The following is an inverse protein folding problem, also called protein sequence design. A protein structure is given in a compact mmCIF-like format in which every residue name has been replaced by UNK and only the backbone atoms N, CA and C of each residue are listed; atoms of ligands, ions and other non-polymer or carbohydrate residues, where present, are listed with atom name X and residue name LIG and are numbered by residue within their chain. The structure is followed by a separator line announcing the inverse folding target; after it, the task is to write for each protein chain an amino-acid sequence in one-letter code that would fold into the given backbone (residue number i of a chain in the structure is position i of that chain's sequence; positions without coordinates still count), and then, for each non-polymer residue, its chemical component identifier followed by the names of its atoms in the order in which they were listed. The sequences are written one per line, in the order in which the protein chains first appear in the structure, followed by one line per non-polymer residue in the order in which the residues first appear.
data_IF_369860697207
#
_entry.id   IF_369860697207
#
_cell.length_a   1.000
_cell.length_b   1.000
_cell.length_c   1.000
_cell.angle_alpha   90.00
_cell.angle_beta   90.00
_cell.angle_gamma   90.00
#
_symmetry.space_group_name_H-M   'P 1'
#
loop_
_entity.id
_entity.type
_entity.pdbx_description
1 polymer ?
#
# COMPACT_ATOMS: atom_id res chain seq x y z
N UNK A 1 -28.02 0.61 -26.30
CA UNK A 1 -27.02 -0.60 -25.97
C UNK A 1 -26.24 0.04 -24.92
N UNK A 2 -26.96 0.10 -23.54
CA UNK A 2 -26.19 0.07 -22.04
C UNK A 2 -24.76 -0.62 -22.02
N UNK A 3 -23.04 -0.55 -22.25
CA UNK A 3 -22.51 -1.01 -22.07
C UNK A 3 -22.13 -0.63 -20.69
N UNK A 4 -22.35 -1.83 -19.73
CA UNK A 4 -22.47 -2.24 -18.31
C UNK A 4 -20.68 -2.31 -18.03
N UNK A 5 -20.34 -1.16 -17.63
CA UNK A 5 -18.75 -1.33 -17.33
C UNK A 5 -18.23 -2.44 -16.66
N UNK A 6 -17.20 -3.24 -16.95
CA UNK A 6 -16.56 -4.37 -16.32
C UNK A 6 -16.71 -4.02 -14.87
N UNK A 7 -16.98 -4.65 -13.95
CA UNK A 7 -16.56 -4.34 -12.52
C UNK A 7 -15.27 -4.92 -11.86
N UNK A 8 -14.87 -4.31 -11.16
CA UNK A 8 -13.10 -4.20 -10.51
C UNK A 8 -13.71 -5.25 -9.54
N UNK A 9 -12.99 -6.49 -9.21
CA UNK A 9 -12.94 -7.75 -8.76
C UNK A 9 -11.69 -7.42 -7.70
N UNK A 10 -12.26 -6.95 -6.03
CA UNK A 10 -11.51 -7.33 -4.99
C UNK A 10 -11.22 -8.62 -4.37
N UNK A 11 -9.97 -8.36 -3.89
CA UNK A 11 -10.18 -9.71 -2.88
C UNK A 11 -11.26 -10.09 -2.04
N UNK A 12 -11.81 -10.90 -2.03
CA UNK A 12 -13.08 -11.33 -1.13
C UNK A 12 -12.47 -11.46 0.43
N UNK A 13 -13.00 -10.00 1.11
CA UNK A 13 -13.10 -9.89 2.32
C UNK A 13 -14.24 -9.04 2.81
N UNK A 14 -14.85 -9.27 3.99
CA UNK A 14 -15.80 -8.17 4.06
C UNK A 14 -16.29 -6.72 3.58
N UNK A 15 -16.40 -6.33 3.05
CA UNK A 15 -16.62 -5.14 2.64
C UNK A 15 -18.09 -3.97 3.29
N UNK A 16 -17.42 -3.31 3.86
CA UNK A 16 -18.62 -2.04 4.47
C UNK A 16 -18.15 -0.70 3.44
N UNK A 17 -19.64 -0.81 2.08
CA UNK A 17 -19.44 0.28 1.37
C UNK A 17 -19.61 1.46 1.71
N UNK A 18 -18.81 2.18 2.44
CA UNK A 18 -18.77 3.61 3.09
C UNK A 18 -19.20 4.70 1.84
N UNK A 19 -20.17 5.35 2.18
CA UNK A 19 -20.67 6.53 1.35
C UNK A 19 -19.58 7.22 0.73
N UNK A 20 -19.86 7.68 -0.84
CA UNK A 20 -18.86 7.87 -1.61
C UNK A 20 -18.19 9.75 -1.49
N UNK A 21 -18.44 10.18 -0.26
CA UNK A 21 -17.63 11.16 -0.01
C UNK A 21 -16.72 11.23 1.32
N UNK A 22 -16.30 10.64 2.17
CA UNK A 22 -15.45 9.91 3.13
C UNK A 22 -14.15 10.36 2.26
N UNK A 23 -13.68 11.80 2.35
CA UNK A 23 -12.25 12.24 2.40
C UNK A 23 -10.61 11.09 3.19
N UNK A 24 -9.87 11.01 2.61
CA UNK A 24 -8.77 10.48 3.54
C UNK A 24 -8.98 10.41 4.70
N UNK A 25 -9.11 12.06 5.26
CA UNK A 25 -8.64 12.40 6.28
C UNK A 25 -9.46 12.32 7.86
N UNK A 26 -10.80 11.73 7.05
CA UNK A 26 -11.65 10.98 7.64
C UNK A 26 -11.87 9.51 8.31
N UNK A 27 -11.07 9.15 7.23
CA UNK A 27 -11.03 7.59 7.11
C UNK A 27 -9.92 7.38 8.71
N UNK A 28 -8.63 8.42 8.56
CA UNK A 28 -7.59 8.68 9.50
C UNK A 28 -8.33 8.17 10.66
N UNK A 29 -9.56 8.81 11.17
CA UNK A 29 -10.35 8.51 12.49
C UNK A 29 -11.34 7.74 13.07
N UNK A 30 -11.18 6.93 11.93
CA UNK A 30 -12.26 5.98 11.63
C UNK A 30 -11.29 4.34 11.89
N UNK A 31 -10.58 4.26 13.25
CA UNK A 31 -10.17 2.65 12.63
C UNK A 31 -11.30 1.38 13.51
N UNK A 32 -11.61 1.34 12.22
CA UNK A 32 -12.30 -0.18 12.67
C UNK A 32 -11.78 -1.71 12.31
N UNK A 33 -12.17 -2.45 12.61
CA UNK A 33 -11.23 -3.49 12.80
C UNK A 33 -10.69 -3.69 11.26
N UNK A 34 -11.24 -3.56 10.12
CA UNK A 34 -11.22 -3.94 8.48
C UNK A 34 -9.82 -3.41 8.43
N UNK A 35 -9.14 -4.59 7.03
CA UNK A 35 -7.71 -4.17 7.15
C UNK A 35 -7.51 -2.85 6.07
N UNK A 36 -8.84 -2.66 5.33
CA UNK A 36 -8.87 -1.59 4.54
C UNK A 36 -10.28 -1.19 4.04
N UNK A 37 -10.48 0.19 3.15
CA UNK A 37 -11.50 0.57 2.53
C UNK A 37 -11.35 1.19 1.56
N UNK A 38 -12.56 0.92 0.91
CA UNK A 38 -12.82 1.16 -0.58
C UNK A 38 -13.16 3.00 -0.37
N UNK A 39 -11.99 3.58 -1.63
CA UNK A 39 -12.45 5.17 -1.85
C UNK A 39 -12.83 5.29 -3.34
N UNK A 40 -12.79 6.72 -3.12
CA UNK A 40 -13.13 7.25 -4.30
C UNK A 40 -14.24 6.28 -5.04
N UNK A 41 -15.04 5.74 -4.79
CA UNK A 41 -15.75 4.43 -5.59
C UNK A 41 -15.44 3.49 -5.94
N UNK A 42 -13.81 3.16 -5.60
CA UNK A 42 -13.02 2.27 -6.19
C UNK A 42 -12.19 2.80 -7.22
N UNK A 43 -12.14 4.02 -7.52
CA UNK A 43 -11.48 4.65 -8.81
C UNK A 43 -10.14 5.54 -8.63
N UNK A 44 -9.14 4.70 -9.34
CA UNK A 44 -7.85 5.24 -8.87
C UNK A 44 -7.46 7.35 -9.51
N UNK A 45 -7.18 7.97 -9.36
CA UNK A 45 -6.71 9.37 -9.52
C UNK A 45 -6.10 9.56 -10.54
N UNK A 46 -5.78 8.46 -11.27
CA UNK A 46 -4.71 8.67 -12.27
C UNK A 46 -5.59 9.55 -13.71
N UNK A 47 -4.82 10.48 -14.70
CA UNK A 47 -5.58 11.47 -15.48
C UNK A 47 -4.98 10.21 -16.85
N UNK A 48 -5.32 11.04 -17.92
CA UNK A 48 -5.19 10.59 -19.12
C UNK A 48 -3.61 10.25 -19.35
N UNK A 49 -2.89 11.46 -19.30
CA UNK A 49 -1.71 11.23 -19.52
C UNK A 49 -1.14 10.46 -19.13
N UNK A 50 -1.01 10.07 -17.25
CA UNK A 50 -0.82 9.38 -16.65
C UNK A 50 -0.54 7.69 -17.13
N UNK A 51 -1.47 7.60 -18.15
CA UNK A 51 -1.86 5.86 -18.77
C UNK A 51 -1.04 5.74 -19.88
N UNK A 52 0.08 5.70 -19.58
CA UNK A 52 1.41 5.69 -20.36
C UNK A 52 1.43 4.34 -20.30
N UNK A 53 2.05 3.63 -21.56
CA UNK A 53 3.05 2.16 -21.16
C UNK A 53 4.59 1.97 -20.77
N UNK A 54 4.90 3.26 -20.52
CA UNK A 54 6.33 3.49 -20.38
C UNK A 54 6.68 3.35 -18.90
N UNK A 55 7.20 2.20 -19.14
CA UNK A 55 8.07 1.59 -17.93
C UNK A 55 8.87 2.96 -16.90
N UNK A 56 8.50 3.54 -15.33
CA UNK A 56 9.18 3.86 -15.11
C UNK A 56 8.93 3.62 -13.54
N UNK A 57 10.02 3.68 -12.11
CA UNK A 57 9.92 3.88 -11.13
C UNK A 57 10.14 5.06 -10.64
N UNK A 58 9.52 5.48 -9.37
CA UNK A 58 9.65 6.88 -8.93
C UNK A 58 9.28 6.88 -6.83
N UNK A 59 10.28 7.42 -6.32
CA UNK A 59 10.15 7.30 -5.18
C UNK A 59 10.71 8.58 -4.36
N UNK A 60 9.57 9.32 -3.81
CA UNK A 60 9.71 10.91 -3.36
C UNK A 60 10.66 10.89 -2.15
N UNK A 61 11.40 12.01 -2.21
CA UNK A 61 12.35 12.54 -1.00
C UNK A 61 11.53 12.20 -0.05
N UNK A 62 12.20 11.89 1.15
CA UNK A 62 12.00 12.23 2.52
C UNK A 62 11.94 13.75 3.09
N UNK A 63 10.73 13.82 3.52
CA UNK A 63 10.52 14.34 4.16
C UNK A 63 11.66 15.27 5.30
N UNK A 64 11.26 16.52 5.92
CA UNK A 64 12.56 16.46 7.28
C UNK A 64 12.10 15.84 8.53
N UNK A 65 11.24 15.32 8.31
CA UNK A 65 11.22 13.77 9.90
C UNK A 65 11.51 13.05 8.92
N UNK A 66 12.23 12.53 8.05
CA UNK A 66 12.74 11.24 7.44
C UNK A 66 11.57 10.50 6.95
N UNK A 67 10.19 11.04 6.96
CA UNK A 67 9.15 10.01 6.41
C UNK A 67 9.23 9.52 4.70
N UNK A 68 8.53 8.52 4.42
CA UNK A 68 8.89 8.63 2.95
C UNK A 68 7.34 9.58 2.73
N UNK A 69 7.57 9.79 1.24
CA UNK A 69 6.25 10.45 0.38
C UNK A 69 5.56 9.37 -0.46
N UNK A 70 5.18 9.57 -1.88
CA UNK A 70 4.57 8.71 -2.90
C UNK A 70 5.70 7.67 -3.21
N UNK A 71 5.42 6.36 -3.67
CA UNK A 71 6.04 5.74 -4.19
C UNK A 71 5.22 5.49 -5.82
N UNK A 72 5.56 5.48 -6.88
CA UNK A 72 4.62 5.45 -7.88
C UNK A 72 5.21 4.84 -9.17
N UNK A 73 4.72 4.03 -9.74
CA UNK A 73 5.57 2.86 -10.86
C UNK A 73 4.63 2.96 -11.99
N UNK A 74 4.95 2.66 -12.82
CA UNK A 74 4.54 1.84 -14.11
C UNK A 74 4.85 0.55 -14.54
N UNK A 75 4.38 -0.58 -13.46
CA UNK A 75 5.15 -1.88 -13.68
C UNK A 75 5.18 -2.43 -14.60
N UNK A 76 5.64 -3.54 -14.82
CA UNK A 76 5.86 -4.16 -16.20
C UNK A 76 6.73 -5.10 -15.73
N UNK A 77 6.63 -6.62 -16.70
CA UNK A 77 7.62 -7.57 -16.37
C UNK A 77 9.39 -6.58 -16.36
N UNK A 78 9.35 -5.92 -16.79
CA UNK A 78 10.78 -5.61 -16.93
C UNK A 78 11.42 -4.76 -15.74
N UNK A 79 10.46 -4.24 -14.45
CA UNK A 79 10.69 -4.08 -12.95
C UNK A 79 11.06 -4.91 -12.21
N UNK A 80 10.05 -6.47 -12.65
CA UNK A 80 10.15 -7.42 -12.09
C UNK A 80 11.19 -8.67 -11.58
N UNK A 81 11.37 -8.51 -9.96
CA UNK A 81 12.71 -9.30 -9.60
C UNK A 81 13.51 -11.19 -10.39
N UNK A 82 14.40 -11.07 -10.51
CA UNK A 82 14.66 -11.65 -11.47
C UNK A 82 15.86 -12.31 -10.03
N UNK A 83 16.16 -11.97 -9.28
CA UNK A 83 17.10 -12.41 -8.16
C UNK A 83 16.20 -12.47 -6.93
N UNK A 84 16.30 -13.28 -5.60
CA UNK A 84 16.11 -13.40 -4.45
C UNK A 84 16.23 -12.30 -3.58
N UNK A 85 15.07 -11.77 -2.95
CA UNK A 85 15.14 -10.67 -2.40
C UNK A 85 16.20 -10.35 -1.20
N UNK A 86 17.15 -9.62 -0.84
CA UNK A 86 18.36 -9.10 0.06
C UNK A 86 17.82 -9.07 1.56
N UNK A 87 18.63 -8.71 2.26
CA UNK A 87 18.32 -8.53 3.26
C UNK A 87 18.15 -6.86 3.50
N UNK A 88 16.65 -6.09 4.51
CA UNK A 88 16.80 -4.90 4.35
C UNK A 88 16.59 -4.15 5.82
N UNK A 89 17.59 -5.25 6.70
CA UNK A 89 17.46 -5.05 8.22
C UNK A 89 18.36 -3.94 8.83
N UNK A 90 18.82 -3.18 7.61
CA UNK A 90 19.99 -1.91 7.88
C UNK A 90 18.99 -1.22 8.00
N UNK A 91 17.54 -0.91 6.93
CA UNK A 91 16.70 0.16 7.17
C UNK A 91 16.43 0.33 8.11
N UNK A 92 15.96 1.58 8.80
CA UNK A 92 15.50 2.10 9.79
C UNK A 92 14.52 3.25 8.93
N UNK A 93 12.97 3.40 8.97
CA UNK A 93 12.36 3.84 8.65
C UNK A 93 11.88 5.08 9.48
N UNK A 94 10.54 6.23 9.81
CA UNK A 94 11.01 6.48 10.90
C UNK A 94 9.97 6.24 11.43
N UNK A 95 10.05 6.38 12.83
CA UNK A 95 9.46 5.83 13.89
C UNK A 95 9.94 4.18 14.54
N UNK A 96 10.41 3.97 13.51
CA UNK A 96 11.67 2.41 13.78
C UNK A 96 12.02 2.35 15.04
N UNK A 97 10.83 1.00 15.58
CA UNK A 97 11.66 -0.06 16.79
C UNK A 97 11.48 -1.41 16.74
N UNK A 98 11.76 -1.88 17.67
CA UNK A 98 11.71 -3.79 17.67
C UNK A 98 10.34 -3.85 18.54
N UNK A 99 9.35 -4.39 18.23
CA UNK A 99 8.06 -4.24 19.31
C UNK A 99 7.69 -5.75 19.07
N UNK A 100 7.02 -6.34 20.19
CA UNK A 100 6.63 -8.50 20.31
C UNK A 100 5.75 -7.98 21.16
N UNK A 101 4.90 -8.79 20.89
CA UNK A 101 3.20 -9.31 21.10
C UNK A 101 3.36 -10.85 20.98
N UNK A 102 3.09 -12.22 22.10
CA UNK A 102 3.01 -13.34 21.42
C UNK A 102 1.51 -13.54 20.64
N UNK A 103 0.70 -13.04 20.73
CA UNK A 103 -0.36 -13.43 19.80
C UNK A 103 -0.28 -12.51 18.24
N UNK A 104 0.60 -12.35 17.80
CA UNK A 104 1.22 -11.38 16.80
C UNK A 104 1.49 -12.27 15.89
N UNK A 105 1.28 -12.90 14.70
CA UNK A 105 1.96 -14.18 13.36
C UNK A 105 3.43 -13.53 13.56
N UNK A 106 4.36 -13.98 13.69
CA UNK A 106 6.07 -14.39 13.57
C UNK A 106 5.90 -13.08 14.99
N UNK A 107 5.19 -12.63 16.24
CA UNK A 107 5.55 -11.67 17.48
C UNK A 107 5.63 -10.42 16.85
N UNK A 108 6.26 -10.09 15.79
CA UNK A 108 7.02 -8.72 15.47
C UNK A 108 5.82 -7.62 15.06
N UNK A 109 5.58 -6.62 15.75
CA UNK A 109 4.32 -5.85 15.77
C UNK A 109 4.40 -4.91 14.06
N UNK A 110 6.23 -4.52 14.50
CA UNK A 110 6.33 -3.80 13.09
C UNK A 110 7.13 -4.70 11.81
N UNK A 111 6.70 -4.00 11.09
CA UNK A 111 7.53 -5.01 9.82
C UNK A 111 8.19 -3.42 8.87
N UNK A 112 9.70 -3.55 8.22
CA UNK A 112 9.61 -3.09 6.97
C UNK A 112 9.10 -3.29 6.00
N UNK A 113 7.83 -2.36 5.78
CA UNK A 113 7.10 -2.59 5.16
C UNK A 113 7.39 -1.71 3.74
N UNK A 114 7.46 -2.47 1.96
CA UNK A 114 7.72 -1.66 1.13
C UNK A 114 6.50 -0.90 0.94
N UNK A 115 6.14 0.10 0.09
CA UNK A 115 5.01 1.12 -1.00
C UNK A 115 5.01 0.36 -1.54
N UNK A 116 6.01 0.12 -2.34
CA UNK A 116 6.20 -1.08 -3.78
C UNK A 116 6.79 -2.01 -3.50
N UNK A 117 6.20 -3.31 -3.47
CA UNK A 117 6.85 -4.54 -3.01
C UNK A 117 7.53 -5.47 -4.13
N UNK A 118 8.74 -5.38 -3.42
CA UNK A 118 9.93 -6.19 -3.94
C UNK A 118 9.36 -6.71 -5.21
N UNK A 119 8.17 -7.47 -5.16
CA UNK A 119 7.98 -8.57 -6.07
C UNK A 119 7.28 -7.81 -7.12
N UNK A 120 7.14 -6.80 -7.34
CA UNK A 120 6.66 -5.42 -8.17
C UNK A 120 7.82 -5.00 -9.03
N UNK A 121 9.24 -4.47 -8.11
CA UNK A 121 9.66 -3.40 -8.43
C UNK A 121 11.34 -3.68 -8.79
N UNK A 122 11.43 -4.84 -7.70
CA UNK A 122 12.99 -5.37 -7.46
C UNK A 122 13.36 -4.36 -6.32
N UNK A 123 12.70 -3.27 -6.20
CA UNK A 123 13.56 -2.61 -5.21
C UNK A 123 13.55 -2.81 -3.41
N UNK A 124 14.87 -3.16 -3.26
CA UNK A 124 15.15 -3.67 -2.13
C UNK A 124 14.76 -3.15 -0.59
N UNK A 125 16.60 -2.65 -0.55
CA UNK A 125 16.78 -1.85 0.42
C UNK A 125 16.33 -0.15 0.61
N UNK A 126 15.68 0.01 -0.06
CA UNK A 126 15.67 2.23 -0.51
C UNK A 126 14.75 2.46 0.49
N UNK A 127 15.31 3.49 1.07
CA UNK A 127 14.58 4.27 2.49
C UNK A 127 13.66 4.84 1.95
N UNK A 128 13.64 5.40 0.93
CA UNK A 128 12.01 5.87 0.17
C UNK A 128 10.57 5.40 -0.41
N UNK A 129 11.41 3.74 0.35
CA UNK A 129 10.54 2.74 -0.40
C UNK A 129 10.14 2.13 1.30
N UNK A 130 10.21 2.14 2.04
CA UNK A 130 10.04 1.46 3.62
C UNK A 130 9.71 2.15 4.42
N UNK A 131 8.51 2.08 5.09
CA UNK A 131 7.65 2.95 6.42
C UNK A 131 7.77 1.26 7.50
N UNK A 132 7.74 2.26 8.23
CA UNK A 132 6.93 1.60 9.64
C UNK A 132 6.04 0.93 9.77
N UNK A 133 5.27 0.25 9.31
CA UNK A 133 4.35 -0.85 8.86
C UNK A 133 3.62 -1.83 10.15
N UNK A 134 2.92 -2.01 10.70
CA UNK A 134 2.17 -3.33 11.54
C UNK A 134 2.47 -4.46 10.64
N UNK A 135 2.45 -5.53 11.44
CA UNK A 135 2.45 -6.90 10.76
C UNK A 135 0.83 -7.22 9.74
N UNK A 136 -0.07 -6.78 10.20
CA UNK A 136 -1.41 -6.57 10.06
C UNK A 136 -1.91 -5.77 8.43
N UNK A 137 -0.94 -4.34 8.62
CA UNK A 137 -0.76 -3.44 7.25
C UNK A 137 -0.17 -4.62 6.50
N UNK A 138 1.24 -4.90 6.60
CA UNK A 138 1.86 -5.93 5.45
C UNK A 138 1.19 -6.72 4.91
N UNK A 139 0.50 -7.76 5.97
CA UNK A 139 0.25 -8.88 5.42
C UNK A 139 -1.40 -9.19 4.86
N UNK A 140 -2.03 -8.57 6.04
CA UNK A 140 -3.68 -8.40 5.33
C UNK A 140 -4.08 -7.58 4.67
N UNK A 141 -3.31 -6.20 4.74
CA UNK A 141 -3.75 -5.31 4.06
C UNK A 141 -3.29 -4.96 2.73
N UNK A 142 -1.87 -5.04 2.55
CA UNK A 142 -1.49 -4.39 1.27
C UNK A 142 -1.30 -5.91 0.23
N UNK A 143 -0.39 -6.79 0.58
CA UNK A 143 0.31 -8.44 0.21
C UNK A 143 -1.15 -8.66 -0.70
N UNK A 144 -2.69 -8.53 -0.32
CA UNK A 144 -3.27 -9.32 -1.31
C UNK A 144 -3.69 -8.26 -2.43
N UNK A 145 -3.53 -7.13 -2.44
CA UNK A 145 -3.19 -6.10 -3.57
C UNK A 145 -2.10 -5.99 -4.04
N UNK A 146 -0.47 -6.36 -4.02
CA UNK A 146 0.17 -6.59 -4.19
C UNK A 146 0.35 -7.39 -4.88
N UNK A 147 -0.16 -9.02 -4.85
CA UNK A 147 -0.44 -10.05 -5.16
C UNK A 147 -1.33 -9.70 -6.78
N UNK A 148 -1.92 -9.88 -6.21
CA UNK A 148 -3.01 -9.29 -7.94
C UNK A 148 -2.67 -8.68 -8.91
N UNK A 149 -1.71 -7.57 -8.40
CA UNK A 149 -1.02 -6.61 -9.53
C UNK A 149 0.09 -7.27 -10.23
N UNK A 150 1.09 -8.35 -9.41
CA UNK A 150 2.02 -8.99 -9.72
C UNK A 150 1.54 -10.47 -10.81
N UNK A 151 0.09 -11.19 -10.28
CA UNK A 151 -0.33 -12.24 -10.90
C UNK A 151 -1.02 -11.40 -12.39
N UNK A 152 -1.70 -11.10 -12.58
CA UNK A 152 -2.00 -9.89 -13.68
C UNK A 152 -0.49 -10.00 -14.35
N UNK A 153 0.19 -9.02 -14.27
CA UNK A 153 1.60 -8.84 -14.92
C UNK A 153 1.87 -9.66 -15.34
N UNK A 154 2.46 -11.00 -14.16
CA UNK A 154 2.84 -12.26 -15.14
C UNK A 154 2.06 -12.91 -16.38
N UNK A 155 0.80 -13.06 -15.68
CA UNK A 155 -0.03 -13.57 -16.90
C UNK A 155 -0.33 -13.22 -17.86
N UNK A 156 -0.86 -11.74 -18.13
CA UNK A 156 -0.97 -10.93 -19.09
C UNK A 156 0.18 -10.45 -19.91
N UNK A 157 1.48 -9.78 -19.23
CA UNK A 157 2.54 -9.14 -19.72
C UNK A 157 2.27 -7.80 -19.53
N UNK A 158 0.93 -7.28 -19.61
CA UNK A 158 0.25 -5.87 -19.37
C UNK A 158 1.35 -5.00 -18.31
N UNK A 159 1.35 -3.63 -18.23
CA UNK A 159 1.64 -3.09 -17.62
C UNK A 159 0.21 -2.50 -16.62
N UNK A 160 0.64 -2.18 -15.13
CA UNK A 160 -0.10 -1.33 -14.25
C UNK A 160 0.80 -0.29 -13.61
N UNK A 161 -0.21 0.65 -13.89
CA UNK A 161 0.12 1.79 -12.69
C UNK A 161 -0.08 1.86 -10.82
N UNK A 162 0.63 1.60 -10.47
CA UNK A 162 0.75 1.40 -9.11
C UNK A 162 0.95 2.90 -8.53
N UNK A 163 0.63 3.51 -7.56
CA UNK A 163 0.46 4.36 -6.53
C UNK A 163 0.61 3.63 -5.09
N UNK A 164 1.30 4.22 -4.39
CA UNK A 164 1.35 4.01 -3.01
C UNK A 164 1.52 5.17 -2.00
N UNK A 165 0.85 5.89 -1.35
CA UNK A 165 1.01 7.27 -0.91
C UNK A 165 0.78 7.02 0.99
N UNK A 166 1.40 6.58 2.12
CA UNK A 166 1.73 6.97 3.25
C UNK A 166 1.01 8.29 3.75
N UNK A 167 -0.03 7.99 4.48
CA UNK A 167 -0.81 9.15 5.32
C UNK A 167 -0.28 9.40 6.33
N UNK A 168 0.44 10.45 7.08
CA UNK A 168 0.74 11.18 8.26
C UNK A 168 -0.17 12.15 8.28
N UNK A 169 -0.42 12.09 10.15
CA UNK A 169 -1.19 13.43 10.53
C UNK A 169 -0.06 13.90 11.57
N UNK A 170 0.06 15.63 11.10
CA UNK A 170 0.68 16.16 11.81
C UNK A 170 2.28 16.03 11.59
N UNK A 171 2.92 15.74 12.86
CA UNK A 171 4.03 15.36 13.09
C UNK A 171 4.20 14.00 13.47
N UNK A 172 3.39 12.59 13.17
CA UNK A 172 3.51 11.56 13.24
C UNK A 172 4.45 10.59 12.76
N UNK A 173 5.37 10.12 13.48
CA UNK A 173 6.67 9.56 12.60
C UNK A 173 6.17 7.73 11.61
N UNK A 174 4.75 7.10 12.17
CA UNK A 174 4.63 6.27 12.16
C UNK A 174 3.37 6.82 10.88
N UNK A 175 2.85 6.38 9.42
CA UNK A 175 2.12 6.94 8.68
C UNK A 175 0.45 6.02 9.53
N UNK A 176 -0.68 6.18 9.55
CA UNK A 176 -2.28 6.49 9.93
C UNK A 176 -2.40 5.04 8.88
N UNK A 177 -2.10 4.86 7.68
CA UNK A 177 -2.17 4.26 7.07
C UNK A 177 -1.68 4.38 5.33
N UNK A 178 -1.99 4.05 4.40
CA UNK A 178 -1.66 3.85 2.89
C UNK A 178 -2.58 4.02 2.00
N UNK A 179 -2.58 4.48 1.10
CA UNK A 179 -3.73 5.16 0.01
C UNK A 179 -2.96 4.27 -1.31
N UNK A 180 -3.47 3.43 -1.36
CA UNK A 180 -3.14 2.74 -2.61
C UNK A 180 -3.99 2.48 -3.86
N UNK A 181 -3.64 3.11 -5.10
CA UNK A 181 -4.01 2.75 -6.95
C UNK A 181 -3.19 2.06 -7.73
N UNK A 182 -4.39 1.67 -8.42
CA UNK A 182 -4.19 0.73 -9.37
C UNK A 182 -4.70 0.74 -10.54
N UNK A 183 -4.33 0.93 -11.65
CA UNK A 183 -4.87 0.81 -12.97
C UNK A 183 -4.09 0.08 -14.25
N UNK A 184 -4.51 -0.74 -14.81
CA UNK A 184 -3.82 -1.61 -16.09
C UNK A 184 -4.27 -1.06 -17.16
N UNK A 185 -3.16 -0.73 -17.96
CA UNK A 185 -3.10 0.05 -19.09
C UNK A 185 -3.69 -0.29 -20.10
N UNK A 186 -2.99 -1.12 -20.63
CA UNK A 186 -3.57 -1.77 -22.00
C UNK A 186 -4.99 -2.19 -22.44
N UNK A 187 -5.36 -2.74 -21.20
CA UNK A 187 -7.05 -2.92 -21.28
C UNK A 187 -7.68 -1.56 -20.20
N UNK A 188 -7.30 -0.64 -20.55
CA UNK A 188 -7.69 0.67 -19.38
C UNK A 188 -8.51 0.16 -18.32
N UNK A 189 -8.10 -0.51 -17.46
CA UNK A 189 -8.87 -1.18 -16.16
C UNK A 189 -9.12 -2.06 -16.48
N UNK A 190 -9.66 -3.02 -17.05
CA UNK A 190 -10.93 -4.43 -17.15
C UNK A 190 -9.77 -5.20 -15.95
N UNK A 191 -8.66 -5.10 -16.42
CA UNK A 191 -7.75 -6.21 -15.30
C UNK A 191 -7.68 -6.10 -14.09
N UNK A 192 -6.88 -4.63 -14.06
CA UNK A 192 -6.72 -4.15 -12.57
C UNK A 192 -7.25 -3.10 -12.06
N UNK A 193 -8.24 -2.48 -11.51
CA UNK A 193 -8.42 -1.42 -11.22
C UNK A 193 -9.22 -1.49 -9.49
N UNK A 194 -8.35 -0.47 -8.91
CA UNK A 194 -8.71 0.08 -7.65
C UNK A 194 -7.97 1.43 -6.70
N UNK A 195 -8.67 1.53 -5.82
CA UNK A 195 -8.33 2.80 -5.12
C UNK A 195 -9.07 2.54 -3.48
N UNK A 196 -7.85 1.71 -2.63
CA UNK A 196 -8.07 2.03 -1.49
C UNK A 196 -7.43 2.31 -0.37
N UNK A 197 -7.81 2.56 0.57
CA UNK A 197 -7.19 2.93 2.08
C UNK A 197 -6.95 1.75 2.78
N UNK A 198 -5.44 1.80 2.71
CA UNK A 198 -5.47 0.47 4.05
C UNK A 198 -4.82 0.94 5.34
N UNK A 199 -5.22 0.37 6.47
CA UNK A 199 -4.90 0.85 7.52
C UNK A 199 -3.64 0.06 8.06
N UNK A 200 -3.02 1.19 8.84
CA UNK A 200 -1.59 0.72 10.01
C UNK A 200 -2.10 0.75 11.28
N UNK A 201 -3.05 -0.58 11.54
CA UNK A 201 -3.48 -1.16 12.34
C UNK A 201 -3.28 -2.14 12.88
N UNK A 202 -3.03 -2.54 14.28
CA UNK A 202 -2.94 -4.23 14.53
C UNK A 202 -4.23 -4.36 15.25
N UNK A 203 -4.95 -5.38 15.28
CA UNK A 203 -6.01 -5.51 16.33
C UNK A 203 -5.38 -5.94 17.66
N UNK A 204 -6.21 -5.39 18.48
CA UNK A 204 -5.26 -6.07 20.20
C UNK A 204 -4.35 -5.22 20.37
N UNK A 205 -3.83 -4.00 19.42
CA UNK A 205 -2.84 -3.51 19.71
C UNK A 205 -3.18 -1.69 19.51
N UNK A 206 -2.46 -1.06 21.09
CA UNK A 206 -2.88 0.58 20.71
C UNK A 206 -1.78 1.09 20.62
N UNK A 207 -1.55 1.66 18.94
CA UNK A 207 -0.49 2.44 18.68
C UNK A 207 -0.29 4.28 18.74
N UNK A 208 0.79 4.55 19.35
CA UNK A 208 1.16 6.19 19.55
C UNK A 208 1.44 6.36 17.98
N UNK A 209 1.01 6.90 16.93
CA UNK A 209 1.67 6.98 15.84
C UNK A 209 2.84 8.21 15.96
N UNK A 210 2.76 9.37 16.89
CA UNK A 210 3.92 10.27 17.00
C UNK A 210 5.02 9.69 17.65
N UNK A 211 5.25 8.85 18.30
CA UNK A 211 6.51 7.72 18.68
C UNK A 211 6.45 6.82 18.65
N UNK A 212 5.64 5.80 17.61
CA UNK A 212 5.48 4.16 17.50
C UNK A 212 5.20 3.64 19.37
N UNK A 213 5.21 4.06 19.98
CA UNK A 213 5.40 3.31 21.34
C UNK A 213 4.01 2.70 21.28
N UNK A 214 3.59 1.51 22.21
CA UNK A 214 2.43 0.88 21.66
C UNK A 214 2.06 -0.29 22.99
N UNK A 215 0.94 -0.48 23.26
CA UNK A 215 0.57 -1.11 24.52
C UNK A 215 -0.75 -2.49 23.52
N UNK A 216 -0.86 -2.97 24.32
CA UNK A 216 -1.88 -4.55 24.33
C UNK A 216 -3.05 -3.93 24.99
N UNK A 217 -4.24 -3.98 24.29
CA UNK A 217 -5.83 -3.68 24.83
C UNK A 217 -6.38 -4.56 25.43
#
# INVERSE_FOLDING_TARGET
MLFAAPGCTLPQGDTSIGDSQTGVKDLVTESGSDAYAIINNNIPDFTESDMQSNVFEHYSDLDSLGRCGVAYSCVGTELMPTEKRGSIGNVKPSGWHSVKYDFIDGKYLYNRCHLIGYQLTAENANRKNLITGTRYLNVEGMLPFENMVADYIKETKNHVLYRVTPIFDGNDLVCRGVKMEAKSIEDNGDGICFNVFVYNIQPGVHIDYATSDSYAE
#
